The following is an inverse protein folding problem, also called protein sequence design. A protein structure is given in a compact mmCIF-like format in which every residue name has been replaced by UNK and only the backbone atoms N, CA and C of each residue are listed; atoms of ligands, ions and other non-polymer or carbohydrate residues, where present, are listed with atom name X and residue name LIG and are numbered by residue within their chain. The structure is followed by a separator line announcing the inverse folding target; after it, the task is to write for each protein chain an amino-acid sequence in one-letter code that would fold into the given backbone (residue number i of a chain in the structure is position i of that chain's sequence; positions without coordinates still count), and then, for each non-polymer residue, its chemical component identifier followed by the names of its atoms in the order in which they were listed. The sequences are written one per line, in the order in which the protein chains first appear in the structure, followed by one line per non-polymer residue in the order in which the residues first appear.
data_IF_594837558968
#
_entry.id   IF_594837558968
#
_cell.length_a   1.000
_cell.length_b   1.000
_cell.length_c   1.000
_cell.angle_alpha   90.00
_cell.angle_beta   90.00
_cell.angle_gamma   90.00
#
_symmetry.space_group_name_H-M   'P 1'
#
loop_
_entity.id
_entity.type
_entity.pdbx_description
1 polymer ?
#
# COMPACT_ATOMS: atom_id res chain seq x y z
N UNK A 1 -5.04 -6.82 22.08
CA UNK A 1 -3.77 -6.73 21.40
C UNK A 1 -2.93 -8.68 21.49
N UNK A 2 -2.11 -8.76 20.09
CA UNK A 2 -2.11 -10.05 20.68
C UNK A 2 -0.57 -9.89 21.22
N UNK A 3 -0.49 -10.67 22.40
CA UNK A 3 0.68 -11.15 23.11
C UNK A 3 1.94 -11.45 22.38
N UNK A 4 1.79 -12.07 21.95
CA UNK A 4 3.07 -12.83 20.85
C UNK A 4 4.26 -11.67 20.45
N UNK A 5 2.86 -10.70 19.45
CA UNK A 5 3.98 -9.62 19.06
C UNK A 5 4.47 -8.74 19.92
N UNK A 6 3.63 -8.31 20.67
CA UNK A 6 3.84 -7.50 22.19
C UNK A 6 5.34 -7.71 22.61
N UNK A 7 5.29 -9.08 23.10
CA UNK A 7 6.87 -9.69 23.61
C UNK A 7 7.78 -9.78 22.79
N UNK A 8 8.14 -10.15 21.54
CA UNK A 8 8.65 -10.03 20.44
C UNK A 8 9.18 -9.13 20.48
N UNK A 9 8.16 -7.59 20.44
CA UNK A 9 8.97 -6.53 19.99
C UNK A 9 9.20 -5.76 21.55
N UNK A 10 8.77 -6.32 22.52
CA UNK A 10 10.16 -5.91 23.73
C UNK A 10 11.37 -6.32 23.99
N UNK A 11 10.96 -7.74 23.36
CA UNK A 11 12.46 -8.29 23.47
C UNK A 11 13.42 -7.69 22.27
N UNK A 12 13.09 -6.62 21.58
CA UNK A 12 13.56 -6.21 20.31
C UNK A 12 14.46 -7.84 18.76
N UNK A 13 13.80 -8.62 19.43
CA UNK A 13 14.36 -9.42 18.43
C UNK A 13 13.68 -9.43 17.37
N UNK A 14 12.72 -8.45 17.00
CA UNK A 14 12.29 -8.13 15.40
C UNK A 14 12.45 -7.04 15.56
N UNK A 15 12.35 -6.42 14.48
CA UNK A 15 12.34 -4.85 13.83
C UNK A 15 10.93 -4.63 13.71
N UNK A 16 10.00 -3.95 13.48
CA UNK A 16 8.67 -3.91 13.48
C UNK A 16 8.85 -3.13 11.96
N UNK A 17 8.94 -4.17 11.23
CA UNK A 17 8.76 -3.44 9.58
C UNK A 17 7.24 -3.30 9.00
N UNK A 18 7.03 -2.78 8.56
CA UNK A 18 5.79 -2.92 7.96
C UNK A 18 5.93 -2.35 5.88
N UNK A 19 5.15 -2.76 5.30
CA UNK A 19 5.58 -2.30 3.84
C UNK A 19 4.26 -1.34 3.66
N UNK A 20 5.08 -0.36 2.54
CA UNK A 20 4.50 0.54 1.80
C UNK A 20 4.17 0.02 0.43
N UNK A 21 3.20 0.54 0.01
CA UNK A 21 2.53 0.15 -1.40
C UNK A 21 2.18 1.18 -1.95
N UNK A 22 3.31 1.55 -3.37
CA UNK A 22 2.50 3.11 -4.09
C UNK A 22 2.49 2.74 -5.61
N UNK A 23 1.11 3.08 -5.37
CA UNK A 23 0.05 2.96 -6.33
C UNK A 23 -0.46 4.12 -7.42
N UNK A 24 0.31 4.27 -8.39
CA UNK A 24 -1.07 5.69 -9.31
C UNK A 24 -1.73 5.34 -9.77
N UNK A 25 -3.13 6.13 -9.57
CA UNK A 25 -4.01 5.80 -10.22
C UNK A 25 -4.66 7.27 -11.16
N UNK A 26 -5.69 6.75 -11.80
CA UNK A 26 -6.35 7.73 -12.66
C UNK A 26 -6.94 9.02 -12.19
N UNK A 27 -7.33 8.63 -11.04
CA UNK A 27 -8.26 9.57 -10.41
C UNK A 27 -8.66 9.26 -9.35
N UNK A 28 -9.22 10.11 -8.34
CA UNK A 28 -9.26 9.99 -6.78
C UNK A 28 -10.34 9.14 -7.15
N UNK A 29 -11.25 8.93 -7.45
CA UNK A 29 -12.40 7.72 -7.69
C UNK A 29 -11.89 6.55 -7.74
N UNK A 30 -10.67 6.20 -8.97
CA UNK A 30 -10.42 4.79 -8.92
C UNK A 30 -9.20 4.81 -7.38
N UNK A 31 -8.89 5.57 -7.18
CA UNK A 31 -7.77 5.21 -5.79
C UNK A 31 -8.67 5.11 -4.63
N UNK A 32 -9.72 5.79 -4.43
CA UNK A 32 -10.33 5.52 -3.21
C UNK A 32 -11.68 3.87 -4.01
N UNK A 33 -11.61 3.58 -4.99
CA UNK A 33 -12.22 2.20 -5.05
C UNK A 33 -10.83 1.54 -4.80
N UNK A 34 -9.80 1.46 -5.11
CA UNK A 34 -8.46 0.02 -4.72
C UNK A 34 -8.54 0.40 -3.24
N UNK A 35 -8.77 1.37 -2.69
CA UNK A 35 -8.34 1.50 -1.03
C UNK A 35 -9.29 0.65 -0.19
N UNK A 36 -10.53 0.91 -0.98
CA UNK A 36 -11.76 -0.27 -0.54
C UNK A 36 -12.01 -1.36 -0.29
N UNK A 37 -11.54 -1.77 -1.54
CA UNK A 37 -11.64 -3.28 -1.85
C UNK A 37 -10.47 -3.69 -1.31
N UNK A 38 -9.22 -3.15 -0.76
CA UNK A 38 -8.29 -3.66 0.04
C UNK A 38 -8.39 -3.73 1.61
N UNK A 39 -9.24 -2.50 1.43
CA UNK A 39 -9.58 -2.18 3.60
C UNK A 39 -10.73 -3.65 3.65
N UNK A 40 -11.75 -3.59 2.82
CA UNK A 40 -12.95 -4.94 3.10
C UNK A 40 -11.98 -6.00 2.95
N UNK A 41 -10.92 -6.29 2.51
CA UNK A 41 -10.23 -7.64 2.71
C UNK A 41 -9.57 -8.20 3.30
N UNK A 42 -8.91 -6.92 4.04
CA UNK A 42 -7.76 -6.85 5.33
C UNK A 42 -6.67 -7.06 4.63
N UNK A 43 -6.58 -6.97 3.56
CA UNK A 43 -5.12 -6.88 2.81
C UNK A 43 -4.43 -5.89 3.14
N UNK A 44 -5.01 -4.25 3.89
CA UNK A 44 -4.18 -3.25 3.78
C UNK A 44 -4.66 -2.95 5.24
N UNK A 45 -4.19 -1.92 5.97
CA UNK A 45 -4.87 -1.41 7.44
C UNK A 45 -5.01 0.09 6.92
N UNK A 46 -3.98 0.69 6.08
CA UNK A 46 -4.75 2.28 5.83
C UNK A 46 -4.26 2.82 4.42
N UNK A 47 -4.65 3.53 3.66
CA UNK A 47 -4.43 4.15 2.44
C UNK A 47 -4.28 5.72 2.32
N UNK A 48 -3.46 6.41 2.49
CA UNK A 48 -3.37 8.01 2.04
C UNK A 48 -3.36 8.09 0.64
N UNK A 49 -3.94 9.11 0.34
CA UNK A 49 -4.87 9.56 -1.13
C UNK A 49 -3.89 10.97 -1.30
N UNK A 50 -3.38 11.39 -2.24
CA UNK A 50 -3.15 12.53 -2.97
C UNK A 50 -2.67 12.61 -4.15
N UNK A 51 -3.13 13.65 -4.85
CA UNK A 51 -2.97 14.25 -6.28
C UNK A 51 -1.28 14.22 -6.57
N UNK A 52 -1.16 14.46 -7.75
CA UNK A 52 0.27 14.20 -8.21
C UNK A 52 0.27 14.91 -9.61
N UNK A 53 1.31 15.36 -10.46
CA UNK A 53 1.53 15.95 -11.16
C UNK A 53 2.90 14.57 -12.08
N UNK A 54 2.62 13.79 -12.95
CA UNK A 54 3.36 13.12 -13.75
C UNK A 54 3.41 13.82 -15.09
N UNK A 55 5.31 13.41 -15.34
CA UNK A 55 6.14 13.49 -16.64
C UNK A 55 6.92 11.86 -17.09
N UNK A 56 6.56 11.09 -18.02
CA UNK A 56 7.06 9.92 -18.11
C UNK A 56 6.81 9.60 -19.44
N UNK A 57 7.70 8.81 -19.98
CA UNK A 57 7.93 8.43 -21.46
C UNK A 57 6.66 7.30 -21.68
N UNK A 58 6.26 7.74 -22.53
CA UNK A 58 4.77 6.37 -22.77
C UNK A 58 5.09 6.81 -24.22
N UNK A 59 4.55 5.75 -25.40
CA UNK A 59 4.94 5.00 -26.23
C UNK A 59 5.62 5.93 -27.39
N UNK A 60 6.70 6.31 -26.82
CA UNK A 60 7.83 7.45 -27.44
C UNK A 60 7.27 8.40 -27.54
N UNK A 61 7.08 8.58 -26.30
CA UNK A 61 6.44 10.57 -26.42
C UNK A 61 6.64 10.37 -24.68
N UNK A 62 7.30 11.89 -24.48
CA UNK A 62 7.24 12.41 -23.07
C UNK A 62 5.57 12.91 -23.04
N UNK A 63 5.03 12.45 -22.02
CA UNK A 63 3.65 12.83 -21.85
C UNK A 63 3.71 13.35 -20.09
N UNK A 64 2.20 14.10 -20.00
CA UNK A 64 2.13 15.00 -18.63
C UNK A 64 1.01 14.39 -18.57
N UNK A 65 0.95 14.02 -17.18
CA UNK A 65 -0.52 13.47 -16.49
C UNK A 65 -0.75 13.98 -15.21
N UNK A 66 -2.14 14.26 -15.04
CA UNK A 66 -2.60 14.41 -13.68
C UNK A 66 -2.79 13.17 -12.95
N UNK A 67 -2.49 12.64 -12.13
CA UNK A 67 -3.02 11.49 -11.17
C UNK A 67 -3.00 11.51 -10.00
N UNK A 68 -3.54 10.29 -9.34
CA UNK A 68 -3.82 10.68 -7.69
C UNK A 68 -2.74 9.23 -6.95
N UNK A 69 -1.81 9.00 -6.31
CA UNK A 69 -1.27 8.30 -5.20
C UNK A 69 -2.46 8.22 -4.35
N UNK A 70 -1.87 6.29 -4.39
CA UNK A 70 -2.23 5.40 -3.19
C UNK A 70 -1.26 5.19 -2.16
N UNK A 71 -0.98 5.46 -1.39
CA UNK A 71 -0.14 4.65 -0.54
C UNK A 71 -0.77 3.76 0.08
N UNK A 72 -0.53 2.43 0.05
CA UNK A 72 -1.44 1.14 0.96
C UNK A 72 -0.21 1.13 2.10
N UNK A 73 -0.59 0.76 3.61
CA UNK A 73 0.07 0.57 4.89
C UNK A 73 -0.23 -0.92 4.72
N UNK A 74 0.65 -1.91 5.03
CA UNK A 74 0.48 -3.28 5.02
C UNK A 74 1.49 -4.02 5.55
N UNK A 75 1.65 -5.67 5.44
CA UNK A 75 2.63 -6.37 5.62
C UNK A 75 3.07 -6.62 4.53
N UNK A 76 4.62 -7.28 4.32
CA UNK A 76 5.15 -7.69 3.39
C UNK A 76 4.80 -8.96 2.69
N UNK A 77 4.19 -9.92 3.84
CA UNK A 77 3.61 -10.82 3.58
C UNK A 77 2.55 -10.77 2.85
N UNK A 78 1.58 -9.89 2.52
CA UNK A 78 0.35 -9.22 2.26
C UNK A 78 0.91 -8.70 0.26
N UNK A 79 2.22 -8.22 -0.20
CA UNK A 79 2.22 -7.50 -0.60
C UNK A 79 1.54 -8.45 -2.33
N UNK A 80 2.01 -9.90 -2.50
CA UNK A 80 1.73 -10.44 -3.38
C UNK A 80 -0.24 -10.54 -3.32
N UNK A 81 -0.30 -10.62 -2.83
CA UNK A 81 -2.09 -10.51 -2.34
C UNK A 81 -2.77 -9.52 -3.24
N UNK A 82 -1.90 -8.59 -2.54
CA UNK A 82 -2.52 -7.04 -2.97
C UNK A 82 -1.70 -7.01 -4.63
N UNK A 83 -0.69 -6.90 -4.88
CA UNK A 83 -0.69 -6.69 -6.02
C UNK A 83 -1.63 -7.66 -7.28
N UNK A 84 -1.65 -8.75 -7.08
CA UNK A 84 -2.69 -9.38 -7.44
C UNK A 84 -4.34 -8.93 -7.56
N UNK A 85 -4.86 -8.28 -6.39
CA UNK A 85 -5.96 -7.44 -6.31
C UNK A 85 -6.48 -6.32 -7.17
N UNK A 86 -4.98 -5.56 -6.86
CA UNK A 86 -5.20 -4.65 -7.53
C UNK A 86 -5.10 -4.32 -9.13
N UNK A 87 -4.70 -5.71 -9.96
CA UNK A 87 -4.22 -5.99 -11.25
C UNK A 87 -5.77 -6.26 -11.42
N UNK A 88 -6.31 -6.68 -10.98
CA UNK A 88 -7.92 -7.49 -11.39
C UNK A 88 -9.04 -5.63 -11.39
N UNK A 89 -8.57 -4.97 -10.99
CA UNK A 89 -9.40 -3.58 -11.17
C UNK A 89 -9.13 -2.45 -11.58
N UNK A 90 -7.91 -2.85 -11.67
CA UNK A 90 -6.94 -1.11 -12.14
C UNK A 90 -7.26 -1.17 -13.50
N UNK A 91 -7.31 0.17 -14.13
CA UNK A 91 -7.90 0.70 -15.11
C UNK A 91 -6.83 0.80 -16.33
N UNK A 92 -5.14 0.90 -15.71
CA UNK A 92 -4.15 1.04 -16.88
C UNK A 92 -3.64 -0.06 -17.35
N UNK A 93 -3.17 0.12 -18.75
CA UNK A 93 -2.44 -1.09 -19.12
C UNK A 93 -1.40 -1.48 -18.39
N UNK A 94 -0.48 -0.38 -17.74
CA UNK A 94 0.72 -1.51 -17.06
C UNK A 94 0.79 -0.01 -15.71
N UNK A 95 0.07 -1.07 -14.56
CA UNK A 95 0.07 -0.56 -13.28
C UNK A 95 1.61 -0.02 -12.75
N UNK A 96 1.61 1.05 -11.65
CA UNK A 96 2.57 1.16 -10.69
C UNK A 96 2.44 0.77 -9.73
N UNK A 97 3.09 -0.11 -9.41
CA UNK A 97 3.00 -0.97 -8.14
C UNK A 97 4.41 -1.44 -7.41
N UNK A 98 4.57 -0.29 -6.50
CA UNK A 98 5.90 0.07 -5.81
C UNK A 98 5.79 -0.58 -4.08
N UNK A 99 6.56 -1.83 -4.07
CA UNK A 99 6.77 -2.11 -2.67
C UNK A 99 7.86 -1.20 -1.68
N UNK A 100 8.12 -0.80 -0.92
CA UNK A 100 8.56 -0.08 -0.27
C UNK A 100 8.73 -0.17 0.89
N UNK A 101 10.11 -1.04 2.22
CA UNK A 101 10.25 -1.00 2.97
C UNK A 101 10.31 -0.01 4.27
N UNK A 102 9.34 -0.28 5.24
CA UNK A 102 9.57 0.63 5.99
C UNK A 102 9.76 0.11 7.72
N UNK A 103 10.18 0.69 8.60
CA UNK A 103 10.06 0.87 10.08
C UNK A 103 8.89 1.21 10.69
N UNK A 104 7.91 1.54 11.23
CA UNK A 104 6.94 1.94 11.96
C UNK A 104 7.58 1.55 13.93
N UNK A 105 6.84 3.08 14.07
CA UNK A 105 6.60 2.77 15.78
C UNK A 105 6.30 1.99 16.56
N UNK A 106 6.50 1.09 17.26
CA UNK A 106 5.53 0.37 18.14
C UNK A 106 4.09 0.22 18.23
N UNK A 107 3.54 1.08 18.88
CA UNK A 107 1.93 1.34 18.89
C UNK A 107 1.77 1.14 17.68
N UNK A 108 1.54 1.97 16.69
CA UNK A 108 1.22 1.86 15.28
C UNK A 108 1.68 0.34 14.41
N UNK A 109 2.70 -0.06 14.28
CA UNK A 109 3.10 -1.84 14.19
C UNK A 109 2.14 -2.43 14.75
N UNK A 110 1.74 -2.82 15.90
CA UNK A 110 0.98 -3.19 16.82
C UNK A 110 -0.80 -3.27 15.79
N UNK A 111 -1.21 -1.97 16.01
CA UNK A 111 -1.62 -1.64 15.24
C UNK A 111 -2.27 -2.19 13.89
N UNK A 112 -1.63 -2.18 13.11
CA UNK A 112 -1.32 -2.40 11.80
C UNK A 112 -1.49 -3.96 11.53
N UNK A 113 -0.90 -4.74 12.47
CA UNK A 113 -0.45 -6.18 12.09
C UNK A 113 -2.04 -7.03 12.64
N UNK A 114 -2.89 -5.81 13.38
CA UNK A 114 -4.05 -6.52 14.07
C UNK A 114 -5.19 -6.25 12.99
N UNK A 115 -5.12 -5.17 12.45
CA UNK A 115 -6.20 -4.71 11.39
C UNK A 115 -6.24 -5.65 9.77
N UNK A 116 -4.76 -6.30 9.53
CA UNK A 116 -4.63 -7.23 8.56
C UNK A 116 -5.27 -8.87 8.59
N UNK A 117 -5.00 -9.25 7.46
CA UNK A 117 -5.38 -10.62 7.59
C UNK A 117 -4.26 -11.70 6.76
#
# INVERSE_FOLDING_TARGET
MDVSINKLINKKVIKVDMTLVYITCKDSKEAEKISQRLLRKRIIACANIFPINSIYWWKGKITKSDEYVMIAKTSNKNFKKLESEVKKIHSYEIQCILRINATANKEYAIWLNKEIR
#
